data_IF_042775091232
#
_entry.id   IF_042775091232
#
_cell.length_a   1.000
_cell.length_b   1.000
_cell.length_c   1.000
_cell.angle_alpha   90.00
_cell.angle_beta   90.00
_cell.angle_gamma   90.00
#
_symmetry.space_group_name_H-M   'P 1'
#
loop_
_entity.id
_entity.type
_entity.pdbx_description
1 polymer ?
#
# COMPACT_ATOMS: atom_id res chain seq x y z
N UNK A 1 0.32 1.67 4.51
CA UNK A 1 -0.67 1.25 3.58
C UNK A 1 -0.37 2.47 2.53
N UNK A 2 -1.13 3.39 3.28
CA UNK A 2 -1.03 4.83 2.70
C UNK A 2 0.25 5.34 1.91
N UNK A 3 1.47 5.17 2.80
CA UNK A 3 2.51 5.72 2.21
C UNK A 3 3.13 4.77 1.12
N UNK A 4 2.99 3.43 1.25
CA UNK A 4 3.56 2.39 0.09
C UNK A 4 3.01 2.85 -0.61
N UNK A 5 1.29 2.54 -0.50
CA UNK A 5 0.59 3.27 -2.08
C UNK A 5 1.62 4.99 -3.11
N UNK A 6 1.59 5.63 -2.27
CA UNK A 6 2.42 6.55 -3.04
C UNK A 6 3.99 6.75 -3.30
N UNK A 7 4.72 5.11 -2.67
CA UNK A 7 5.77 5.33 -2.95
C UNK A 7 5.39 4.10 -4.80
N UNK A 8 4.90 3.39 -4.72
CA UNK A 8 4.34 2.83 -6.15
C UNK A 8 3.82 3.74 -7.09
N UNK A 9 2.72 4.22 -6.08
CA UNK A 9 2.00 5.15 -7.32
C UNK A 9 3.49 6.34 -7.83
N UNK A 10 4.32 6.44 -7.38
CA UNK A 10 5.33 7.91 -7.86
C UNK A 10 6.71 7.05 -8.71
N UNK A 11 7.08 5.68 -8.19
CA UNK A 11 7.43 4.58 -9.37
C UNK A 11 7.02 4.79 -10.36
N UNK A 12 5.70 4.39 -10.33
CA UNK A 12 4.75 3.82 -11.67
C UNK A 12 4.65 5.20 -12.66
N UNK A 13 4.60 6.66 -12.16
CA UNK A 13 4.41 7.98 -13.06
C UNK A 13 6.26 7.83 -13.36
N UNK A 14 7.25 7.92 -12.91
CA UNK A 14 8.31 7.98 -13.00
C UNK A 14 8.86 6.91 -14.38
N UNK A 15 8.46 5.43 -14.16
CA UNK A 15 8.20 4.67 -15.23
C UNK A 15 7.36 5.24 -16.36
N UNK A 16 6.64 5.83 -16.19
CA UNK A 16 5.82 6.12 -18.00
C UNK A 16 6.47 7.47 -18.50
N UNK A 17 6.95 8.11 -17.38
CA UNK A 17 7.74 9.59 -17.96
C UNK A 17 9.01 8.96 -18.91
N UNK A 18 9.96 8.04 -18.24
CA UNK A 18 10.84 7.00 -18.38
C UNK A 18 10.53 6.21 -20.20
N UNK A 19 9.34 5.86 -20.13
CA UNK A 19 8.76 4.90 -21.59
C UNK A 19 8.20 6.15 -22.59
N UNK A 20 7.72 7.24 -22.01
CA UNK A 20 7.06 8.70 -23.17
C UNK A 20 8.18 9.06 -23.75
N UNK A 21 9.62 9.53 -23.11
CA UNK A 21 10.81 9.98 -23.53
C UNK A 21 12.13 8.90 -23.76
N UNK A 22 12.05 8.35 -23.58
CA UNK A 22 12.88 7.16 -23.66
C UNK A 22 13.51 7.22 -25.50
N UNK A 23 12.44 7.45 -26.53
CA UNK A 23 12.96 7.64 -28.19
C UNK A 23 13.93 9.06 -28.43
N UNK A 24 13.65 10.31 -27.18
CA UNK A 24 13.97 11.35 -27.34
C UNK A 24 15.36 11.13 -26.40
N UNK A 25 15.68 10.98 -25.37
CA UNK A 25 16.98 10.45 -24.67
C UNK A 25 18.00 9.31 -25.83
N UNK A 26 17.27 8.73 -26.69
CA UNK A 26 18.05 7.92 -27.25
C UNK A 26 19.16 8.16 -28.26
N UNK A 27 18.07 9.31 -28.99
CA UNK A 27 18.21 10.39 -29.89
C UNK A 27 19.43 11.55 -29.65
N UNK A 28 19.06 11.70 -28.29
CA UNK A 28 20.15 12.75 -28.03
C UNK A 28 21.78 11.86 -27.23
N UNK A 29 21.41 10.91 -26.19
CA UNK A 29 22.84 10.51 -26.34
C UNK A 29 23.26 9.90 -27.60
N UNK A 30 22.75 9.76 -28.99
CA UNK A 30 23.36 9.06 -30.34
C UNK A 30 24.25 10.22 -30.62
N UNK A 31 23.78 11.70 -30.68
CA UNK A 31 24.06 12.45 -30.98
C UNK A 31 25.62 12.93 -31.47
N UNK A 32 26.30 13.69 -32.08
CA UNK A 32 27.22 14.15 -32.28
C UNK A 32 27.66 15.42 -31.41
N UNK A 33 28.53 15.60 -30.65
CA UNK A 33 28.68 16.58 -29.78
C UNK A 33 28.35 17.79 -30.10
N UNK A 34 28.81 18.09 -31.46
CA UNK A 34 28.50 19.79 -31.86
C UNK A 34 26.86 19.86 -32.78
N UNK A 35 26.11 18.88 -32.23
CA UNK A 35 24.81 18.74 -32.33
C UNK A 35 23.56 18.65 -31.22
N UNK A 36 24.34 18.65 -29.89
CA UNK A 36 24.03 18.09 -28.79
C UNK A 36 23.03 19.49 -28.16
N UNK A 37 24.07 20.48 -28.21
CA UNK A 37 23.29 21.79 -27.90
C UNK A 37 22.39 22.38 -28.20
N UNK A 38 21.74 22.16 -29.92
CA UNK A 38 20.77 22.76 -30.37
C UNK A 38 19.61 22.00 -30.18
N UNK A 39 20.18 20.38 -30.07
CA UNK A 39 18.85 19.03 -29.80
C UNK A 39 18.32 19.49 -28.38
N UNK A 40 19.43 19.89 -27.69
CA UNK A 40 18.87 19.91 -25.83
C UNK A 40 17.76 21.07 -26.62
N UNK A 41 18.49 22.34 -27.01
CA UNK A 41 17.70 23.60 -26.56
C UNK A 41 15.96 23.36 -27.08
N UNK A 42 15.95 22.70 -28.08
CA UNK A 42 14.54 21.87 -28.80
C UNK A 42 13.84 21.00 -27.86
N UNK A 43 14.10 20.35 -26.83
CA UNK A 43 13.95 19.11 -26.04
C UNK A 43 14.31 19.07 -24.83
N UNK A 44 14.13 20.49 -24.36
CA UNK A 44 15.12 20.58 -22.95
C UNK A 44 14.35 20.17 -21.88
N UNK A 45 12.64 20.28 -21.88
CA UNK A 45 11.54 19.68 -20.95
C UNK A 45 11.38 18.29 -21.32
N UNK A 46 11.78 17.69 -22.27
CA UNK A 46 11.59 16.27 -22.43
C UNK A 46 13.01 15.63 -21.88
N UNK A 47 13.84 16.16 -21.92
CA UNK A 47 15.40 15.45 -21.58
C UNK A 47 15.25 15.58 -19.85
N UNK A 48 14.87 16.90 -19.39
CA UNK A 48 15.14 16.88 -18.11
C UNK A 48 13.84 16.07 -16.97
N UNK A 49 12.74 15.75 -17.85
CA UNK A 49 11.64 15.09 -17.07
C UNK A 49 12.13 13.61 -17.42
N UNK A 50 12.61 13.07 -18.50
CA UNK A 50 13.59 11.78 -18.65
C UNK A 50 14.85 11.79 -17.33
N UNK A 51 15.41 12.62 -17.23
CA UNK A 51 16.47 12.51 -16.64
C UNK A 51 16.82 12.44 -14.67
N UNK A 52 15.11 13.23 -15.08
CA UNK A 52 14.85 13.70 -13.76
C UNK A 52 14.11 12.44 -12.77
N UNK A 53 13.44 11.53 -13.61
CA UNK A 53 12.58 10.38 -13.63
C UNK A 53 13.34 8.99 -13.39
N UNK A 54 14.31 9.13 -14.66
CA UNK A 54 15.05 8.23 -14.08
C UNK A 54 16.14 8.15 -12.64
N UNK A 55 16.55 9.18 -12.68
CA UNK A 55 17.38 9.33 -11.27
C UNK A 55 16.44 9.12 -9.78
N UNK A 56 15.16 9.18 -10.09
CA UNK A 56 14.19 8.95 -8.85
C UNK A 56 14.13 7.67 -9.22
N UNK A 57 14.14 6.78 -10.44
CA UNK A 57 14.38 5.25 -10.38
C UNK A 57 15.14 4.59 -9.75
N UNK A 58 16.51 5.32 -10.09
CA UNK A 58 17.83 4.72 -9.59
C UNK A 58 18.05 4.47 -8.39
N UNK A 59 17.39 5.66 -7.16
CA UNK A 59 17.16 5.55 -5.61
C UNK A 59 16.40 4.92 -5.14
N UNK A 60 15.47 3.92 -5.92
CA UNK A 60 14.52 2.98 -5.75
C UNK A 60 15.35 1.69 -6.29
N UNK A 61 16.10 1.69 -6.68
CA UNK A 61 17.08 0.65 -6.86
C UNK A 61 16.49 -0.14 -8.53
N UNK A 62 15.95 0.62 -9.41
CA UNK A 62 15.33 0.01 -10.54
C UNK A 62 16.68 1.20 -11.48
N UNK A 63 16.97 -0.20 -12.46
CA UNK A 63 18.24 0.83 -13.24
C UNK A 63 17.67 0.95 -15.25
N UNK A 64 17.72 1.53 -15.91
CA UNK A 64 17.09 2.27 -16.90
C UNK A 64 17.19 0.76 -18.04
N UNK A 65 18.05 -0.15 -17.88
CA UNK A 65 17.54 -1.18 -18.68
C UNK A 65 16.56 -2.61 -18.41
N UNK A 66 15.73 -2.35 -17.51
CA UNK A 66 14.58 -2.42 -17.50
C UNK A 66 13.68 -2.54 -18.55
N UNK A 67 12.98 -3.25 -18.44
CA UNK A 67 11.61 -3.32 -19.55
C UNK A 67 10.53 -2.89 -18.81
N UNK A 68 10.37 -1.68 -19.62
CA UNK A 68 9.37 -0.36 -18.65
C UNK A 68 8.00 -1.19 -19.24
N UNK A 69 7.39 -1.61 -19.80
CA UNK A 69 6.14 -2.31 -19.95
C UNK A 69 5.89 -3.03 -19.00
N UNK A 70 7.33 -4.32 -19.03
CA UNK A 70 6.74 -5.33 -17.75
C UNK A 70 6.73 -4.31 -15.97
N UNK A 71 7.61 -3.62 -15.93
CA UNK A 71 7.91 -3.00 -15.05
C UNK A 71 6.78 -2.12 -14.77
N UNK A 72 6.00 -1.18 -15.63
CA UNK A 72 4.67 -0.57 -15.39
C UNK A 72 3.74 -1.59 -15.06
N UNK A 73 3.49 -2.88 -15.72
CA UNK A 73 2.37 -4.06 -15.12
C UNK A 73 2.77 -4.22 -13.78
N UNK A 74 4.03 -4.39 -13.44
CA UNK A 74 4.01 -4.40 -12.19
C UNK A 74 3.64 -3.52 -11.23
N UNK A 75 3.46 -2.52 -11.32
CA UNK A 75 3.68 -1.66 -10.11
C UNK A 75 2.29 -1.69 -10.37
N UNK A 76 1.09 -1.79 -11.89
CA UNK A 76 -0.13 -1.54 -11.83
C UNK A 76 -0.61 -2.71 -10.98
N UNK A 77 -0.19 -3.84 -11.21
CA UNK A 77 -0.54 -5.26 -10.12
C UNK A 77 -0.47 -5.11 -8.57
N UNK A 78 0.83 -3.96 -8.31
CA UNK A 78 0.67 -3.73 -6.77
C UNK A 78 -0.13 -2.83 -6.14
N UNK A 79 -0.02 -1.76 -7.18
CA UNK A 79 -1.10 -1.15 -7.16
C UNK A 79 -2.68 -1.38 -6.76
N UNK A 80 -3.13 -2.46 -7.81
CA UNK A 80 -4.29 -3.24 -7.26
C UNK A 80 -4.43 -3.94 -5.91
N UNK A 81 -3.44 -4.57 -5.75
CA UNK A 81 -3.16 -5.74 -4.41
C UNK A 81 -3.11 -4.92 -3.07
N UNK A 82 -2.74 -3.46 -3.38
CA UNK A 82 -2.29 -2.81 -2.25
C UNK A 82 -4.18 -1.80 -2.02
N UNK A 83 -4.89 -2.05 -2.51
CA UNK A 83 -6.22 -1.32 -2.54
C UNK A 83 -7.14 -2.55 -2.18
N UNK A 84 -6.69 -4.03 -2.64
CA UNK A 84 -7.27 -5.33 -2.41
C UNK A 84 -7.43 -5.68 -1.13
N UNK A 85 -6.38 -5.68 -0.73
CA UNK A 85 -5.58 -5.74 0.83
C UNK A 85 -5.88 -4.73 1.68
N UNK A 86 -6.44 -3.18 1.49
CA UNK A 86 -6.71 -2.30 2.13
C UNK A 86 -8.29 -2.69 2.66
N UNK A 87 -8.82 -2.42 1.63
CA UNK A 87 -10.61 -3.36 1.91
C UNK A 87 -10.79 -4.42 2.80
N UNK A 88 -10.16 -5.40 2.44
CA UNK A 88 -9.12 -7.01 3.29
C UNK A 88 -9.42 -6.15 4.88
N UNK A 89 -8.55 -5.68 4.67
CA UNK A 89 -8.30 -5.32 6.14
C UNK A 89 -9.39 -4.34 6.80
N UNK A 90 -10.23 -3.41 6.37
CA UNK A 90 -11.49 -2.83 6.46
C UNK A 90 -12.57 -3.67 6.83
N UNK A 91 -12.91 -5.00 5.97
CA UNK A 91 -14.02 -5.82 6.20
C UNK A 91 -13.89 -6.60 7.60
N UNK A 92 -12.28 -7.31 7.96
CA UNK A 92 -11.67 -8.04 8.53
C UNK A 92 -11.70 -7.18 10.71
N UNK A 93 -11.58 -5.67 10.22
CA UNK A 93 -11.67 -5.01 11.58
C UNK A 93 -13.05 -4.66 11.95
N UNK A 94 -14.18 -5.00 10.80
CA UNK A 94 -15.14 -4.63 11.36
C UNK A 94 -15.87 -6.31 12.15
N UNK A 95 -15.70 -7.07 11.20
CA UNK A 95 -15.74 -8.47 11.92
C UNK A 95 -15.14 -8.59 13.10
N UNK A 96 -13.95 -8.36 13.63
CA UNK A 96 -13.43 -8.19 14.54
C UNK A 96 -14.14 -7.46 15.93
N UNK A 97 -14.49 -6.23 15.18
CA UNK A 97 -15.73 -5.40 16.05
C UNK A 97 -16.96 -6.20 16.63
N UNK A 98 -17.56 -6.53 16.05
CA UNK A 98 -18.73 -7.47 15.84
C UNK A 98 -18.08 -8.62 16.78
N UNK A 99 -17.54 -9.05 16.94
CA UNK A 99 -16.30 -10.61 17.36
C UNK A 99 -16.69 -10.11 18.85
N UNK A 100 -15.69 -8.93 19.03
CA UNK A 100 -15.31 -8.71 20.33
C UNK A 100 -16.50 -8.33 21.30
N UNK A 101 -18.18 -7.64 20.53
CA UNK A 101 -18.89 -6.90 21.50
C UNK A 101 -19.80 -8.34 22.05
N UNK A 102 -19.70 -9.44 21.19
CA UNK A 102 -20.40 -10.73 21.26
C UNK A 102 -19.63 -11.77 22.37
N UNK A 103 -18.20 -11.25 22.08
CA UNK A 103 -17.76 -11.73 23.27
C UNK A 103 -17.90 -10.97 24.82
N UNK A 104 -18.02 -10.02 24.84
CA UNK A 104 -18.47 -9.16 25.56
C UNK A 104 -19.67 -9.50 26.16
N UNK A 105 -20.61 -9.39 25.75
CA UNK A 105 -22.06 -10.01 25.66
C UNK A 105 -21.87 -11.48 26.32
N UNK A 106 -21.20 -12.55 25.99
CA UNK A 106 -20.83 -13.46 26.60
C UNK A 106 -20.61 -13.38 28.14
N UNK A 107 -19.30 -12.84 27.97
CA UNK A 107 -18.82 -12.69 29.56
C UNK A 107 -19.69 -11.97 30.32
N UNK A 108 -20.94 -10.48 30.57
CA UNK A 108 -21.68 -10.19 31.42
C UNK A 108 -22.82 -11.09 31.51
N UNK A 109 -22.92 -12.36 30.61
CA UNK A 109 -23.80 -13.30 31.33
C UNK A 109 -23.31 -14.27 32.11
N UNK A 110 -21.98 -14.68 31.83
CA UNK A 110 -21.50 -15.90 32.52
C UNK A 110 -21.27 -15.34 33.94
N UNK A 111 -20.79 -13.85 33.89
CA UNK A 111 -20.58 -13.52 35.58
C UNK A 111 -22.13 -13.06 35.94
N UNK A 112 -23.28 -12.63 35.30
CA UNK A 112 -24.52 -13.07 36.54
C UNK A 112 -24.77 -13.91 36.55
N UNK A 113 -24.67 -15.11 35.55
CA UNK A 113 -25.24 -16.57 35.96
C UNK A 113 -24.29 -16.32 37.17
N UNK A 114 -22.48 -16.73 37.32
CA UNK A 114 -21.88 -17.13 38.52
C UNK A 114 -22.56 -16.46 39.85
N UNK A 115 -22.90 -14.91 39.70
CA UNK A 115 -23.25 -14.01 40.91
C UNK A 115 -24.73 -15.21 41.48
N UNK A 116 -25.34 -15.21 40.55
CA UNK A 116 -26.65 -15.81 40.67
C UNK A 116 -26.86 -17.33 41.35
N UNK A 117 -26.16 -18.34 41.14
CA UNK A 117 -25.35 -19.57 41.48
C UNK A 117 -24.69 -19.41 43.17
N UNK A 118 -24.14 -18.14 43.09
CA UNK A 118 -23.20 -18.06 44.32
C UNK A 118 -24.47 -17.67 45.67
N UNK A 119 -25.51 -16.55 45.29
CA UNK A 119 -25.95 -16.28 45.81
C UNK A 119 -27.07 -17.42 46.39
N UNK A 120 -27.56 -18.45 45.71
CA UNK A 120 -28.66 -19.50 45.44
C UNK A 120 -28.10 -20.71 46.76
N UNK A 121 -26.48 -20.43 46.76
CA UNK A 121 -25.82 -21.45 47.40
C UNK A 121 -25.99 -21.02 48.95
N UNK A 122 -25.82 -19.40 48.83
CA UNK A 122 -25.65 -18.87 50.23
C UNK A 122 -27.06 -19.27 51.11
N UNK A 123 -28.02 -19.02 50.18
CA UNK A 123 -29.18 -18.76 51.01
C UNK A 123 -30.14 -20.46 51.17
N UNK A 124 -29.26 -21.16 50.49
CA UNK A 124 -29.61 -22.88 50.70
C UNK A 124 -28.79 -23.59 51.81
N UNK A 125 -27.72 -22.77 52.44
CA UNK A 125 -26.51 -23.12 53.69
C UNK A 125 -27.99 -22.26 54.34
N UNK A 126 -27.96 -21.04 54.51
CA UNK A 126 -28.75 -20.67 55.76
C UNK A 126 -29.73 -21.06 56.27
N UNK A 127 -30.91 -21.80 55.08
CA UNK A 127 -31.67 -22.16 55.26
C UNK A 127 -31.95 -23.60 56.22
N UNK A 128 -30.39 -24.57 55.88
CA UNK A 128 -30.05 -25.56 56.61
C UNK A 128 -29.42 -25.76 57.68
N UNK A 129 -29.17 -24.72 58.29
CA UNK A 129 -28.31 -24.37 59.43
C UNK A 129 -28.93 -23.56 60.23
N UNK A 130 -30.14 -22.66 60.27
CA UNK A 130 -31.29 -22.19 60.93
C UNK A 130 -32.44 -23.29 61.48
#
# INVERSE_FOLDING_TARGET
MQEKRKEVAAVTKNLRICKTYKPVWMQYVELPMSQKSAFYSGHSTELQAYSSAAKNLEKEGIDQSVDLDKAIGFTEQLERKIEETKEQLRETNSEEKKAQQERKKVLDIQEKHTINRTILIVLYKVQIIG
#
